data_IF_898534483414
#
_entry.id   IF_898534483414
#
_cell.length_a   1.000
_cell.length_b   1.000
_cell.length_c   1.000
_cell.angle_alpha   90.00
_cell.angle_beta   90.00
_cell.angle_gamma   90.00
#
_symmetry.space_group_name_H-M   'P 1'
#
loop_
_entity.id
_entity.type
_entity.pdbx_description
1 polymer ?
#
# COMPACT_ATOMS: atom_id res chain seq x y z
N UNK A 1 -3.52 16.07 7.19
CA UNK A 1 -2.62 14.78 7.22
C UNK A 1 -2.81 14.36 8.51
N UNK A 2 -2.16 14.74 9.32
CA UNK A 2 -1.56 13.68 10.70
C UNK A 2 -3.29 13.27 11.32
N UNK A 3 -4.47 13.55 11.13
CA UNK A 3 -5.63 13.28 11.63
C UNK A 3 -5.08 11.44 10.74
N UNK A 4 -5.31 11.48 9.00
CA UNK A 4 -5.83 10.13 8.27
C UNK A 4 -5.00 9.08 9.15
N UNK A 5 -3.02 9.76 9.13
CA UNK A 5 -2.41 8.70 9.38
C UNK A 5 -2.84 8.24 10.64
N UNK A 6 -3.71 8.74 11.97
CA UNK A 6 -3.83 8.14 13.19
C UNK A 6 -4.98 7.52 12.68
N UNK A 7 -5.86 7.57 12.01
CA UNK A 7 -7.27 7.29 12.00
C UNK A 7 -6.94 5.54 10.99
N UNK A 8 -5.98 5.56 10.36
CA UNK A 8 -5.48 4.53 9.63
C UNK A 8 -4.43 3.54 10.90
N UNK A 9 -3.90 4.34 11.87
CA UNK A 9 -3.12 3.28 12.68
C UNK A 9 -4.11 2.40 13.70
N UNK A 10 -5.29 3.48 13.76
CA UNK A 10 -6.22 2.65 14.46
C UNK A 10 -6.94 2.27 13.75
N UNK A 11 -7.63 1.60 12.46
CA UNK A 11 -8.07 0.77 11.58
C UNK A 11 -6.58 -0.59 11.92
N UNK A 12 -5.81 -0.45 12.42
CA UNK A 12 -4.90 -1.94 12.36
C UNK A 12 -4.19 -2.12 11.44
N UNK A 13 -3.77 -0.94 10.61
CA UNK A 13 -2.51 -0.69 9.38
C UNK A 13 -0.75 -0.45 10.71
N UNK A 14 -0.06 -1.81 10.36
CA UNK A 14 1.30 -1.71 10.86
C UNK A 14 2.12 -0.31 10.41
N UNK A 15 1.69 -0.02 9.13
CA UNK A 15 2.39 1.54 8.66
C UNK A 15 1.57 1.86 7.65
N UNK A 16 1.33 3.33 7.70
CA UNK A 16 1.21 3.94 6.47
C UNK A 16 2.42 5.02 5.85
N UNK A 17 2.38 5.26 4.49
CA UNK A 17 2.81 6.58 3.78
C UNK A 17 1.93 7.37 3.42
N UNK A 18 2.09 8.67 2.78
CA UNK A 18 1.40 9.74 2.35
C UNK A 18 2.28 10.46 1.95
N UNK A 19 1.79 10.76 0.57
CA UNK A 19 2.84 10.99 -0.04
C UNK A 19 1.74 11.98 -1.27
N UNK A 20 1.86 13.04 -1.15
CA UNK A 20 1.03 14.32 -1.79
C UNK A 20 2.08 15.40 -2.75
N UNK A 21 1.73 15.73 -3.93
CA UNK A 21 2.33 16.29 -4.85
C UNK A 21 1.54 17.55 -5.61
N UNK A 22 1.86 18.55 -5.57
CA UNK A 22 1.20 19.30 -6.02
C UNK A 22 1.24 21.00 -5.54
N UNK A 23 0.60 22.07 -6.03
CA UNK A 23 0.50 23.17 -6.12
C UNK A 23 -0.43 23.01 -4.22
N UNK A 24 0.22 23.00 -3.33
CA UNK A 24 -0.45 23.19 -2.06
C UNK A 24 -0.50 24.34 -1.43
N UNK A 25 -1.62 24.10 -0.57
CA UNK A 25 -2.38 25.71 -0.04
C UNK A 25 -2.55 26.83 -1.40
N UNK A 26 -2.54 26.27 -2.31
CA UNK A 26 -2.78 27.49 -3.55
C UNK A 26 -0.91 28.31 -3.84
N UNK A 27 0.18 27.51 -3.08
CA UNK A 27 0.79 28.20 -3.55
C UNK A 27 1.45 28.31 -4.84
N UNK A 28 2.24 29.04 -5.63
CA UNK A 28 2.45 28.89 -6.51
C UNK A 28 3.93 28.21 -7.45
N UNK A 29 4.51 27.42 -6.95
CA UNK A 29 5.27 26.24 -7.00
C UNK A 29 4.82 24.95 -6.30
N UNK A 30 4.44 23.82 -7.31
CA UNK A 30 4.72 22.86 -6.74
C UNK A 30 5.72 22.13 -5.77
N UNK A 31 4.64 21.70 -4.83
CA UNK A 31 5.79 20.71 -3.57
C UNK A 31 5.18 19.21 -3.37
N UNK A 32 6.30 18.57 -2.71
CA UNK A 32 5.64 17.84 -2.50
C UNK A 32 6.03 17.52 -0.98
N UNK A 33 5.01 17.15 -0.47
CA UNK A 33 5.16 16.60 1.42
C UNK A 33 4.73 15.05 1.27
N UNK A 34 5.80 14.38 2.35
CA UNK A 34 5.65 13.09 2.66
C UNK A 34 5.02 12.81 4.47
N UNK A 35 4.54 12.36 4.99
CA UNK A 35 4.43 11.78 6.02
C UNK A 35 4.26 10.25 6.19
N UNK A 36 5.01 10.10 7.29
CA UNK A 36 4.94 8.09 7.63
C UNK A 36 4.45 8.36 8.89
N UNK A 37 3.98 7.19 9.16
CA UNK A 37 3.84 6.50 10.60
C UNK A 37 3.71 4.96 10.69
N UNK A 38 4.83 4.07 11.59
CA UNK A 38 4.73 3.28 11.49
C UNK A 38 6.21 2.09 10.46
N UNK A 39 5.95 1.21 10.65
CA UNK A 39 6.97 0.31 9.71
C UNK A 39 6.57 0.45 8.20
N UNK A 40 6.94 0.79 7.14
CA UNK A 40 6.61 0.23 5.83
C UNK A 40 7.90 0.18 4.61
N UNK A 41 8.21 -1.46 5.19
CA UNK A 41 9.43 -2.44 3.79
C UNK A 41 9.33 -2.18 2.72
N UNK A 42 9.27 -0.93 1.96
CA UNK A 42 9.27 -0.84 0.38
C UNK A 42 9.99 -1.71 -0.39
N UNK A 43 11.22 -2.47 -0.11
CA UNK A 43 12.29 -3.09 -0.88
C UNK A 43 12.01 -4.95 -0.28
N UNK A 44 11.02 -5.04 0.70
CA UNK A 44 10.75 -6.65 1.00
C UNK A 44 9.45 -7.26 0.15
N UNK A 45 9.64 -7.68 -0.43
CA UNK A 45 8.35 -8.71 -1.50
C UNK A 45 7.89 -9.33 -0.67
N UNK A 46 7.70 -9.68 0.51
CA UNK A 46 6.93 -10.28 1.32
C UNK A 46 5.54 -9.60 2.00
N UNK A 47 6.62 -8.44 1.96
CA UNK A 47 5.34 -7.26 2.81
C UNK A 47 3.94 -7.30 2.61
N UNK A 48 3.18 -7.15 2.71
CA UNK A 48 1.81 -6.80 2.34
C UNK A 48 1.78 -5.85 2.39
N UNK A 49 1.96 -4.71 1.30
CA UNK A 49 1.84 -3.46 1.28
C UNK A 49 0.52 -3.40 -0.35
N UNK A 50 -0.19 -2.52 -0.16
CA UNK A 50 -1.17 -2.01 -0.49
C UNK A 50 -0.59 0.00 -0.68
N UNK A 51 -1.07 -0.26 -2.60
CA UNK A 51 -0.64 1.22 -2.90
C UNK A 51 -2.12 1.86 -3.55
N UNK A 52 -2.49 2.69 -3.05
CA UNK A 52 -3.82 3.58 -3.64
C UNK A 52 -3.12 5.22 -3.92
N UNK A 53 -3.97 5.43 -5.18
CA UNK A 53 -3.15 6.77 -6.08
C UNK A 53 -4.58 7.00 -6.17
N UNK A 54 -4.99 8.87 -6.08
CA UNK A 54 -6.06 9.48 -6.65
C UNK A 54 -5.41 10.75 -6.81
N UNK A 55 -6.07 11.59 -7.76
CA UNK A 55 -5.63 12.79 -7.82
C UNK A 55 -7.14 13.25 -7.29
N UNK A 56 -6.75 14.71 -6.75
CA UNK A 56 -7.62 15.99 -5.98
C UNK A 56 -7.95 16.89 -7.03
N UNK A 57 -8.99 17.19 -7.97
CA UNK A 57 -9.43 18.81 -8.25
C UNK A 57 -9.51 19.81 -7.48
N UNK A 58 -8.77 20.81 -7.30
CA UNK A 58 -8.68 21.89 -6.89
C UNK A 58 -8.76 23.28 -8.08
N UNK A 59 -9.15 24.41 -6.95
CA UNK A 59 -8.80 25.50 -8.28
C UNK A 59 -8.11 26.16 -8.93
N UNK A 60 -6.79 25.47 -8.37
CA UNK A 60 -5.61 25.70 -8.88
C UNK A 60 -4.54 25.32 -9.35
N UNK A 61 -5.35 23.73 -10.03
CA UNK A 61 -4.86 22.37 -10.63
C UNK A 61 -5.26 20.90 -9.68
N UNK A 62 -4.39 20.45 -10.30
CA UNK A 62 -4.58 18.97 -9.65
C UNK A 62 -3.58 18.93 -8.35
N UNK A 63 -3.89 17.86 -7.46
CA UNK A 63 -2.65 17.37 -6.42
C UNK A 63 -3.04 16.18 -6.67
N UNK A 64 -2.08 15.44 -6.59
CA UNK A 64 -1.33 13.73 -6.75
C UNK A 64 -1.54 13.81 -5.49
N UNK A 65 -2.01 12.13 -5.09
CA UNK A 65 -2.38 11.67 -3.86
C UNK A 65 -1.67 10.38 -3.96
N UNK A 66 -0.44 10.12 -3.26
CA UNK A 66 -0.23 8.27 -3.47
C UNK A 66 -0.26 7.97 -1.64
N UNK A 67 -0.81 6.76 -1.30
CA UNK A 67 -1.33 6.53 -0.38
C UNK A 67 -0.46 4.78 0.17
N UNK A 68 0.46 4.82 0.54
CA UNK A 68 0.80 3.17 0.99
C UNK A 68 0.30 2.42 2.43
N UNK A 69 -0.40 2.10 2.40
CA UNK A 69 -1.02 0.77 3.63
C UNK A 69 -0.68 -0.46 3.77
N UNK A 70 0.82 -0.80 5.27
CA UNK A 70 1.37 -1.98 5.29
C UNK A 70 0.15 -2.66 5.93
N UNK A 71 0.42 -3.84 6.21
CA UNK A 71 -0.89 -4.89 7.05
C UNK A 71 -0.25 -6.38 7.35
N UNK A 72 1.30 -5.56 7.37
CA UNK A 72 2.00 -7.11 8.24
C UNK A 72 2.45 -8.17 7.28
N UNK A 73 3.55 -8.91 7.27
CA UNK A 73 4.14 -9.80 6.20
C UNK A 73 3.23 -11.12 5.48
N UNK A 74 3.59 -11.18 4.36
CA UNK A 74 2.65 -12.40 3.84
C UNK A 74 3.27 -13.99 4.40
N UNK A 75 2.76 -14.51 5.29
CA UNK A 75 3.59 -15.61 5.79
C UNK A 75 2.56 -16.38 4.85
N UNK A 76 3.12 -17.17 3.24
CA UNK A 76 2.92 -18.39 2.77
C UNK A 76 3.06 -19.78 3.82
N UNK A 77 1.84 -19.89 4.14
CA UNK A 77 2.32 -21.26 4.88
C UNK A 77 1.69 -22.12 3.71
N UNK A 78 3.42 -23.22 3.34
CA UNK A 78 3.54 -24.11 2.47
C UNK A 78 2.41 -25.56 3.03
N UNK A 79 1.47 -25.44 2.51
CA UNK A 79 0.09 -26.38 2.27
C UNK A 79 -0.09 -26.47 1.03
N UNK A 80 0.92 -26.65 0.44
CA UNK A 80 0.89 -27.34 -0.77
C UNK A 80 0.64 -28.70 -0.85
N UNK A 81 -0.18 -29.83 -0.24
CA UNK A 81 -0.55 -30.81 0.53
C UNK A 81 0.81 -31.48 -1.31
N UNK A 82 1.54 -32.61 -0.89
CA UNK A 82 2.23 -33.58 -1.63
C UNK A 82 1.29 -34.23 -2.36
N UNK A 83 -0.15 -34.17 -2.15
CA UNK A 83 -1.11 -34.98 -2.93
C UNK A 83 -0.88 -34.42 -4.58
N UNK A 84 -1.24 -33.06 -4.78
CA UNK A 84 -1.54 -32.10 -6.32
C UNK A 84 -0.30 -32.49 -6.51
N UNK A 85 0.80 -33.18 -6.59
CA UNK A 85 2.07 -33.34 -7.61
C UNK A 85 2.10 -34.90 -8.45
N UNK A 86 1.20 -35.58 -7.79
CA UNK A 86 1.49 -37.17 -7.96
C UNK A 86 0.09 -37.48 -8.49
N UNK A 87 -1.22 -36.30 -8.60
CA UNK A 87 -2.64 -36.58 -9.11
C UNK A 87 -2.79 -36.40 -10.61
N UNK A 88 -1.00 -36.59 -11.57
CA UNK A 88 -1.48 -36.82 -13.01
C UNK A 88 -1.59 -37.92 -13.32
N UNK A 89 -3.02 -38.18 -13.03
CA UNK A 89 -4.02 -38.96 -14.74
C UNK A 89 -3.21 -40.54 -14.17
N UNK A 90 -4.08 -41.06 -13.78
CA UNK A 90 -4.93 -42.39 -13.92
C UNK A 90 -6.06 -42.05 -14.64
N UNK A 91 -5.83 -42.17 -16.23
CA UNK A 91 -6.75 -42.33 -17.01
C UNK A 91 -6.45 -43.85 -17.89
N UNK A 92 -7.37 -44.66 -17.33
CA UNK A 92 -7.20 -45.88 -17.84
C UNK A 92 -7.50 -46.77 -19.00
N UNK A 93 -6.93 -47.69 -19.37
CA UNK A 93 -6.40 -48.86 -20.23
C UNK A 93 -7.72 -48.46 -21.41
#
# INVERSE_FOLDING_TARGET
MKQELRRAMRGGVEGIKILISGRLNGADMARRENYKEGRIPLHTLRAKIDLGFKEAKTTFGQIGVKVWTYSGDFIQSKEESEEDKYAVKRRTS
#
